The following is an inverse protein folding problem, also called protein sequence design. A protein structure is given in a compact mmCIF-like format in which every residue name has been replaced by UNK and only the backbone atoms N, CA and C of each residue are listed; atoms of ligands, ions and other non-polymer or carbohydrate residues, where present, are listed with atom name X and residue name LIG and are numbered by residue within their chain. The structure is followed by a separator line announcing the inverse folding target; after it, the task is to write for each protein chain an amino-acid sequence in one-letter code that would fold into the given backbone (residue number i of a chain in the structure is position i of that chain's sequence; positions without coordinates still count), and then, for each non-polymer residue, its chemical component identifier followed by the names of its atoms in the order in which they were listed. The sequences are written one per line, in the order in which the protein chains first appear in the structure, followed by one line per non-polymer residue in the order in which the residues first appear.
data_IF_588864352134
#
_entry.id   IF_588864352134
#
_cell.length_a   1.000
_cell.length_b   1.000
_cell.length_c   1.000
_cell.angle_alpha   90.00
_cell.angle_beta   90.00
_cell.angle_gamma   90.00
#
_symmetry.space_group_name_H-M   'P 1'
#
loop_
_entity.id
_entity.type
_entity.pdbx_description
1 polymer ?
#
# COMPACT_ATOMS: atom_id res chain seq x y z
N UNK A 1 12.92 -24.73 -9.29
CA UNK A 1 12.17 -24.77 -8.12
C UNK A 1 12.96 -23.37 -7.18
N UNK A 2 13.29 -22.32 -7.59
CA UNK A 2 14.35 -22.08 -7.20
C UNK A 2 14.31 -20.19 -7.29
N UNK A 3 13.62 -19.96 -8.23
CA UNK A 3 12.93 -18.33 -8.75
C UNK A 3 12.44 -17.42 -7.72
N UNK A 4 11.76 -18.06 -6.91
CA UNK A 4 10.81 -17.44 -5.62
C UNK A 4 11.36 -17.77 -4.40
N UNK A 5 12.86 -17.54 -4.06
CA UNK A 5 13.56 -17.59 -2.60
C UNK A 5 13.91 -16.12 -2.32
N UNK A 6 14.24 -15.36 -3.13
CA UNK A 6 14.76 -14.29 -4.14
C UNK A 6 14.05 -12.75 -3.28
N UNK A 7 12.40 -12.84 -2.96
CA UNK A 7 11.73 -11.61 -2.92
C UNK A 7 12.02 -11.26 -1.98
N UNK A 8 13.18 -10.96 -1.63
CA UNK A 8 13.53 -9.79 -0.72
C UNK A 8 12.86 -9.07 0.44
N UNK A 9 13.16 -8.94 1.65
CA UNK A 9 12.55 -8.35 2.65
C UNK A 9 11.95 -6.60 1.97
N UNK A 10 12.20 -6.05 0.83
CA UNK A 10 11.91 -5.01 0.27
C UNK A 10 10.63 -5.13 -0.17
N UNK A 11 10.05 -5.86 -0.20
CA UNK A 11 8.37 -5.87 -0.66
C UNK A 11 7.79 -6.56 0.72
N UNK A 12 7.99 -5.63 1.56
CA UNK A 12 6.81 -5.66 3.28
C UNK A 12 7.04 -4.31 3.12
N UNK A 13 5.42 -3.99 3.25
CA UNK A 13 4.91 -3.01 3.91
C UNK A 13 4.33 -2.87 4.71
N UNK A 14 4.64 -1.75 5.97
CA UNK A 14 4.11 -1.99 7.51
C UNK A 14 2.28 -1.37 6.98
N UNK A 15 1.12 -1.48 7.45
CA UNK A 15 -0.12 -0.78 7.00
C UNK A 15 -0.78 -0.33 8.46
N UNK A 16 -1.79 0.25 8.66
CA UNK A 16 -2.64 0.40 10.30
C UNK A 16 -4.31 0.70 9.13
N UNK A 17 -5.57 -0.17 10.17
CA UNK A 17 -6.32 -0.19 9.87
C UNK A 17 -6.99 1.42 10.22
N UNK A 18 -7.81 1.91 8.66
CA UNK A 18 -8.51 3.23 9.26
C UNK A 18 -9.76 3.15 9.51
N UNK A 19 -10.34 3.49 10.23
CA UNK A 19 -11.36 4.24 10.67
C UNK A 19 -12.18 5.05 10.40
N UNK A 20 -11.64 6.38 9.73
CA UNK A 20 -12.05 7.43 9.42
C UNK A 20 -11.80 7.22 7.75
N UNK A 21 -12.65 7.63 6.89
CA UNK A 21 -12.56 8.48 5.90
C UNK A 21 -13.07 8.93 5.26
N UNK A 22 -13.04 9.88 3.62
CA UNK A 22 -13.12 11.06 3.18
C UNK A 22 -12.21 11.69 2.78
N UNK A 23 -12.49 12.84 2.14
CA UNK A 23 -11.96 14.22 1.46
C UNK A 23 -11.10 14.71 2.42
N UNK A 24 -11.05 15.10 3.42
CA UNK A 24 -10.90 15.65 5.09
C UNK A 24 -9.78 15.03 5.24
N UNK A 25 -10.48 13.49 5.83
CA UNK A 25 -9.66 12.84 6.38
C UNK A 25 -8.36 12.23 5.50
N UNK A 26 -8.43 12.10 4.71
CA UNK A 26 -7.18 11.66 3.55
C UNK A 26 -6.06 13.15 3.33
N UNK A 27 -6.95 13.96 3.19
CA UNK A 27 -6.20 14.69 3.28
C UNK A 27 -5.13 15.06 4.66
N UNK A 28 -5.88 15.11 5.82
CA UNK A 28 -5.08 14.96 6.97
C UNK A 28 -4.30 14.00 7.15
N UNK A 29 -4.25 12.57 6.90
CA UNK A 29 -3.29 11.89 6.84
C UNK A 29 -2.21 12.03 5.66
N UNK A 30 -2.69 12.30 4.22
CA UNK A 30 -1.35 12.81 3.82
C UNK A 30 -0.65 13.99 3.98
N UNK A 31 -0.63 14.81 4.87
CA UNK A 31 -0.64 15.65 6.12
C UNK A 31 0.65 15.51 7.19
N UNK A 32 0.05 14.20 7.64
CA UNK A 32 0.97 13.64 8.37
C UNK A 32 1.79 12.33 8.11
N UNK A 33 1.97 12.42 6.95
CA UNK A 33 3.28 11.33 6.28
C UNK A 33 2.76 10.01 6.41
N UNK A 34 0.85 9.89 5.69
CA UNK A 34 0.26 8.97 5.49
C UNK A 34 -0.22 8.61 3.74
N UNK A 35 -0.01 7.60 3.17
CA UNK A 35 -0.59 7.14 1.94
C UNK A 35 -1.78 6.61 2.51
N UNK A 36 -2.98 6.50 2.06
CA UNK A 36 -4.12 6.35 2.03
C UNK A 36 -4.11 5.66 1.25
N UNK A 37 -4.95 4.14 1.24
CA UNK A 37 -5.52 2.87 0.35
C UNK A 37 -6.33 1.98 1.28
N UNK A 38 -6.75 1.52 -0.09
CA UNK A 38 -7.92 0.49 -0.17
C UNK A 38 -7.18 -0.97 -0.50
N UNK A 39 -7.46 -2.27 0.28
CA UNK A 39 -7.06 -3.38 -0.20
C UNK A 39 -8.59 -4.25 -0.40
N UNK A 40 -8.63 -4.63 -1.31
CA UNK A 40 -10.43 -4.95 -1.68
C UNK A 40 -10.09 -6.18 -2.30
N UNK A 41 -11.01 -7.40 -2.29
CA UNK A 41 -11.51 -8.71 -2.72
C UNK A 41 -13.20 -8.61 -2.61
N UNK A 42 -13.45 -10.03 -3.39
CA UNK A 42 -15.29 -9.87 -3.29
C UNK A 42 -15.96 -9.91 -2.12
N UNK A 43 -15.17 -10.35 -0.96
CA UNK A 43 -15.69 -10.28 0.65
C UNK A 43 -14.86 -9.32 1.51
N UNK A 44 -13.99 -8.44 1.16
CA UNK A 44 -13.00 -7.54 1.84
C UNK A 44 -13.29 -6.16 1.29
N UNK A 45 -13.61 -4.78 1.62
CA UNK A 45 -12.82 -3.88 1.53
C UNK A 45 -12.27 -3.19 2.83
N UNK A 46 -11.38 -3.14 2.90
CA UNK A 46 -10.33 -2.78 4.01
C UNK A 46 -9.74 -1.71 3.15
N UNK A 47 -10.15 -0.26 4.45
CA UNK A 47 -9.05 1.25 4.63
C UNK A 47 -8.15 0.78 5.21
N UNK A 48 -7.28 1.20 4.70
CA UNK A 48 -5.80 1.06 5.18
C UNK A 48 -4.97 2.64 4.91
N UNK A 49 -3.65 2.48 5.80
CA UNK A 49 -3.40 3.65 5.99
C UNK A 49 -1.20 3.11 5.86
N UNK A 50 -0.93 3.27 4.66
CA UNK A 50 1.14 3.45 4.83
C UNK A 50 1.69 4.46 5.16
N UNK A 51 2.57 4.17 5.82
CA UNK A 51 3.69 5.44 6.12
C UNK A 51 4.45 5.62 5.05
N UNK A 52 4.87 6.97 4.66
CA UNK A 52 5.43 7.57 3.36
C UNK A 52 6.95 7.62 3.42
N UNK A 53 7.43 6.51 4.82
CA UNK A 53 8.84 6.29 4.44
C UNK A 53 8.66 4.93 3.43
N UNK A 54 7.63 4.43 3.00
CA UNK A 54 7.63 3.49 2.05
C UNK A 54 7.25 3.86 0.37
N UNK A 55 6.85 5.35 0.42
CA UNK A 55 7.03 5.84 -0.51
C UNK A 55 7.60 5.20 -2.06
N UNK A 56 8.86 5.55 -1.99
CA UNK A 56 9.94 4.86 -2.63
C UNK A 56 10.02 3.60 -3.40
N UNK A 57 9.87 2.52 -2.35
CA UNK A 57 9.55 1.28 -2.21
C UNK A 57 8.50 0.72 -3.48
N UNK A 58 7.53 1.49 -2.86
CA UNK A 58 5.91 0.93 -3.53
C UNK A 58 5.98 1.55 -5.27
N UNK A 59 7.01 2.84 -5.24
CA UNK A 59 7.04 3.33 -6.92
C UNK A 59 8.22 2.48 -7.52
N UNK A 60 9.33 1.15 -7.27
CA UNK A 60 10.04 0.92 -7.04
C UNK A 60 8.97 -0.22 -7.83
N UNK A 61 8.71 -0.61 -7.08
CA UNK A 61 7.64 -2.17 -7.13
C UNK A 61 6.94 -1.99 -8.09
N UNK A 62 6.28 -0.92 -8.49
CA UNK A 62 5.03 -0.71 -9.40
C UNK A 62 6.23 -0.51 -10.61
N UNK A 63 6.54 0.26 -11.08
CA UNK A 63 8.00 0.30 -12.06
C UNK A 63 8.69 -0.59 -12.80
N UNK A 64 8.96 -1.70 -11.65
CA UNK A 64 9.77 -2.93 -11.88
C UNK A 64 8.81 -4.51 -12.29
N UNK A 65 7.54 -4.02 -12.12
CA UNK A 65 6.17 -4.46 -13.01
C UNK A 65 6.15 -5.66 -11.77
N UNK A 66 6.97 -5.67 -10.43
CA UNK A 66 6.53 -6.80 -9.33
C UNK A 66 5.01 -6.13 -8.58
N UNK A 67 3.94 -7.09 -9.10
CA UNK A 67 3.03 -6.64 -8.54
C UNK A 67 2.60 -6.95 -7.09
N UNK A 68 3.17 -8.33 -6.92
CA UNK A 68 2.81 -8.67 -5.74
C UNK A 68 3.40 -8.29 -4.28
N UNK A 69 2.82 -7.90 -3.54
CA UNK A 69 3.11 -6.88 -2.86
C UNK A 69 3.02 -7.50 -0.78
N UNK A 70 3.70 -7.95 -0.02
CA UNK A 70 3.14 -8.21 1.32
C UNK A 70 2.73 -7.08 2.28
N UNK A 71 1.90 -7.34 2.67
CA UNK A 71 1.45 -6.44 3.62
C UNK A 71 0.92 -6.79 5.11
N UNK A 72 1.56 -5.90 6.04
CA UNK A 72 1.56 -6.29 7.48
C UNK A 72 0.83 -5.47 7.98
N UNK A 73 0.10 -6.08 9.01
CA UNK A 73 -0.48 -4.81 10.42
C UNK A 73 0.17 -4.77 11.25
N UNK A 74 0.27 -3.04 11.38
CA UNK A 74 0.98 -3.30 12.54
C UNK A 74 1.08 -3.46 13.80
N UNK A 75 -0.76 -3.40 13.96
CA UNK A 75 -1.08 -4.08 15.48
C UNK A 75 -1.52 -5.33 15.75
N UNK A 76 -2.07 -6.82 14.89
CA UNK A 76 -2.25 -7.36 15.14
C UNK A 76 -0.97 -8.47 14.27
N UNK A 77 -0.18 -8.28 13.25
CA UNK A 77 0.76 -8.78 12.58
C UNK A 77 0.51 -9.56 11.59
N UNK A 78 -0.70 -9.24 11.22
CA UNK A 78 -1.48 -10.02 10.02
C UNK A 78 -0.61 -9.74 8.78
N UNK A 79 -0.48 -10.98 8.20
CA UNK A 79 0.14 -10.33 6.68
C UNK A 79 -1.03 -11.15 5.71
N UNK A 80 -0.90 -10.08 4.41
CA UNK A 80 -1.99 -9.90 3.72
C UNK A 80 -1.13 -10.22 2.60
N UNK A 81 -1.24 -10.53 1.31
CA UNK A 81 -0.60 -10.51 0.17
C UNK A 81 -1.41 -9.79 -0.82
N UNK A 82 -0.63 -8.97 -1.57
CA UNK A 82 -2.30 -8.26 -2.19
C UNK A 82 -1.08 -7.88 -4.04
N UNK A 83 -1.90 -7.56 -4.70
CA UNK A 83 -1.40 -6.97 -5.75
C UNK A 83 -1.58 -5.79 -6.15
N UNK A 84 -0.81 -4.67 -6.60
CA UNK A 84 -0.91 -3.33 -6.54
C UNK A 84 -2.43 -3.69 -8.11
N UNK A 85 -3.26 -2.59 -7.89
CA UNK A 85 -4.07 -2.62 -9.15
C UNK A 85 -3.51 -1.14 -9.39
N UNK A 86 -4.10 -0.30 -9.03
CA UNK A 86 -3.57 1.32 -9.16
C UNK A 86 -2.63 2.19 -8.16
N UNK A 87 -2.14 3.25 -9.02
CA UNK A 87 -1.41 4.28 -8.10
C UNK A 87 -1.70 5.62 -8.45
N UNK A 88 -2.53 6.31 -7.37
CA UNK A 88 -2.61 7.81 -7.92
C UNK A 88 -1.82 8.53 -7.66
N UNK A 89 -1.12 9.30 -8.50
CA UNK A 89 0.59 10.32 -8.00
C UNK A 89 -0.06 11.62 -8.20
N UNK A 90 0.26 12.55 -7.47
CA UNK A 90 -0.14 13.74 -7.95
C UNK A 90 0.85 14.21 -8.86
N UNK A 91 0.53 14.90 -9.91
CA UNK A 91 1.45 15.27 -11.06
C UNK A 91 1.78 16.52 -10.80
N UNK A 92 2.15 16.99 -9.91
CA UNK A 92 2.95 18.26 -9.64
C UNK A 92 4.00 18.11 -8.46
N UNK A 93 3.79 17.33 -7.38
CA UNK A 93 4.56 16.83 -6.68
C UNK A 93 5.36 15.68 -6.61
N UNK A 94 4.43 14.58 -7.79
CA UNK A 94 4.99 13.72 -7.99
C UNK A 94 4.97 12.43 -6.45
N UNK A 95 4.15 12.65 -6.08
CA UNK A 95 3.72 11.64 -4.64
C UNK A 95 2.62 10.81 -4.65
N UNK A 96 2.79 9.46 -4.19
CA UNK A 96 1.42 8.95 -4.44
C UNK A 96 0.51 9.52 -3.29
N UNK A 97 -0.99 9.34 -3.77
CA UNK A 97 -1.56 10.01 -2.84
C UNK A 97 -2.90 8.97 -2.52
N UNK A 98 -2.79 7.65 -3.29
CA UNK A 98 -3.54 6.83 -2.81
C UNK A 98 -2.85 5.67 -4.17
N UNK A 99 -3.57 4.27 -3.23
CA UNK A 99 -2.94 3.05 -3.63
C UNK A 99 -4.09 2.24 -3.61
N UNK A 100 -4.48 1.65 -4.85
CA UNK A 100 -5.53 0.62 -4.83
C UNK A 100 -5.21 -0.88 -4.68
N UNK A 101 -5.44 -1.89 -3.75
CA UNK A 101 -4.43 -3.23 -3.62
C UNK A 101 -5.92 -4.21 -4.05
N UNK A 102 -5.92 -5.20 -5.15
CA UNK A 102 -6.53 -6.34 -4.83
C UNK A 102 -5.80 -7.67 -4.09
N UNK A 103 -6.38 -8.09 -2.91
CA UNK A 103 -5.80 -8.86 -2.71
C UNK A 103 -5.55 -10.23 -3.28
N UNK A 104 -4.47 -10.82 -3.45
CA UNK A 104 -4.16 -12.06 -4.21
C UNK A 104 -4.93 -13.29 -3.58
#
# INVERSE_FOLDING_TARGET
MEKYNNLNNKNIIEYIIRKKSGKINNYNYRKNKYIPAIIYSKNINLKINIKNKFHENIKKIYNNNLKKIYLIDKKNKKKIIVYIKEIQINPIKNNIIHIDFIKY
#
